data_IF_990320236223
#
_entry.id   IF_990320236223
#
_cell.length_a   1.000
_cell.length_b   1.000
_cell.length_c   1.000
_cell.angle_alpha   90.00
_cell.angle_beta   90.00
_cell.angle_gamma   90.00
#
_symmetry.space_group_name_H-M   'P 1'
#
loop_
_entity.id
_entity.type
_entity.pdbx_description
1 polymer ?
#
# COMPACT_ATOMS: atom_id res chain seq x y z
N UNK A 1 -16.13 10.99 4.72
CA UNK A 1 -14.34 11.60 5.57
C UNK A 1 -14.10 10.55 5.99
N UNK A 2 -12.51 9.93 5.06
CA UNK A 2 -12.09 8.70 5.64
C UNK A 2 -10.46 9.54 5.81
N UNK A 3 -10.48 9.32 7.56
CA UNK A 3 -9.63 9.56 7.93
C UNK A 3 -9.28 11.17 9.00
N UNK A 4 -10.04 11.44 9.97
CA UNK A 4 -9.32 12.76 10.21
C UNK A 4 -9.10 12.76 11.66
N UNK A 5 -8.83 11.38 11.94
CA UNK A 5 -8.54 11.04 13.68
C UNK A 5 -6.55 10.67 13.32
N UNK A 6 -5.82 11.53 13.61
CA UNK A 6 -4.58 10.52 13.35
C UNK A 6 -4.00 9.98 14.98
N UNK A 7 -4.60 8.58 15.00
CA UNK A 7 -3.86 7.77 16.02
C UNK A 7 -2.67 7.86 15.76
N UNK A 8 -1.34 9.11 16.38
CA UNK A 8 0.12 8.10 16.08
C UNK A 8 0.57 6.78 17.01
N UNK A 9 -0.28 6.11 17.48
CA UNK A 9 0.05 4.89 18.29
C UNK A 9 -0.03 4.03 17.05
N UNK A 10 -0.80 3.66 16.06
CA UNK A 10 -1.27 2.64 14.72
C UNK A 10 0.05 2.69 14.14
N UNK A 11 0.84 1.83 14.85
CA UNK A 11 2.03 1.50 14.10
C UNK A 11 1.38 0.37 12.57
N UNK A 12 0.41 -0.43 12.44
CA UNK A 12 0.10 -1.26 11.80
C UNK A 12 -1.60 -0.73 11.00
N UNK A 13 -1.58 -0.59 10.20
CA UNK A 13 -3.15 -0.76 9.12
C UNK A 13 -3.57 -1.17 8.22
N UNK A 14 -4.84 -2.09 8.22
CA UNK A 14 -5.11 -3.15 7.11
C UNK A 14 -6.36 -2.18 6.03
N UNK A 15 -6.46 -2.74 5.10
CA UNK A 15 -7.14 -2.43 3.95
C UNK A 15 -7.84 -3.24 3.54
N UNK A 16 -9.04 -3.86 3.92
CA UNK A 16 -9.41 -4.88 3.28
C UNK A 16 -11.38 -4.83 2.17
N UNK A 17 -10.96 -5.65 1.29
CA UNK A 17 -12.24 -5.77 0.58
C UNK A 17 -12.30 -3.98 -0.40
N UNK A 18 -11.24 -3.40 -0.84
CA UNK A 18 -11.40 -2.19 -1.38
C UNK A 18 -10.98 -2.06 -2.53
N UNK A 19 -11.41 -1.30 -3.70
CA UNK A 19 -11.63 -1.79 -5.16
C UNK A 19 -10.65 0.22 -4.71
N UNK A 20 -9.37 -0.05 -5.05
CA UNK A 20 -8.55 1.30 -5.52
C UNK A 20 -9.03 1.84 -7.11
N UNK A 21 -9.43 2.81 -7.16
CA UNK A 21 -9.71 4.01 -8.50
C UNK A 21 -8.63 5.35 -8.23
N UNK A 22 -8.72 5.84 -9.14
CA UNK A 22 -7.75 6.66 -9.27
C UNK A 22 -8.41 8.68 -7.69
N UNK A 23 -9.89 7.92 -7.49
CA UNK A 23 -9.96 8.76 -6.72
C UNK A 23 -9.93 8.61 -5.06
N UNK A 24 -9.78 7.25 -4.84
CA UNK A 24 -9.40 6.70 -3.61
C UNK A 24 -7.83 6.64 -3.45
N UNK A 25 -6.89 6.10 -4.69
CA UNK A 25 -5.29 6.38 -4.77
C UNK A 25 -5.25 7.53 -3.82
N UNK A 26 -6.17 8.94 -4.00
CA UNK A 26 -5.84 10.48 -3.72
C UNK A 26 -6.09 10.45 -2.12
N UNK A 27 -6.52 9.64 -1.70
CA UNK A 27 -6.90 9.72 -0.62
C UNK A 27 -6.18 8.82 0.19
N UNK A 28 -5.46 7.80 -0.15
CA UNK A 28 -4.57 7.16 -0.01
C UNK A 28 -3.38 7.61 0.06
N UNK A 29 -2.85 8.22 -0.78
CA UNK A 29 -2.09 8.92 -0.88
C UNK A 29 -1.65 10.30 0.28
N UNK A 30 -2.50 10.82 0.59
CA UNK A 30 -3.05 11.81 1.08
C UNK A 30 -2.43 11.33 2.61
N UNK A 31 -3.29 9.76 2.97
CA UNK A 31 -3.38 9.35 4.39
C UNK A 31 -1.76 8.86 4.37
N UNK A 32 -1.24 8.32 3.77
CA UNK A 32 0.19 7.22 3.38
C UNK A 32 1.18 8.76 3.69
N UNK A 33 1.11 10.07 3.41
CA UNK A 33 2.14 10.62 3.40
C UNK A 33 1.72 11.50 4.55
N UNK A 34 0.85 11.66 5.36
CA UNK A 34 0.69 12.04 6.65
C UNK A 34 0.35 10.75 8.00
N UNK A 35 1.02 9.31 7.53
CA UNK A 35 1.27 8.49 8.59
C UNK A 35 2.81 7.83 8.12
N UNK A 36 3.73 9.04 8.48
CA UNK A 36 4.79 8.68 8.37
C UNK A 36 5.77 7.46 9.51
N UNK A 37 4.61 7.71 11.11
CA UNK A 37 4.83 6.50 11.83
C UNK A 37 4.50 5.05 11.32
N UNK A 38 3.89 5.10 10.53
CA UNK A 38 3.07 3.54 9.75
C UNK A 38 4.73 2.76 9.96
N UNK A 39 4.08 1.52 10.27
CA UNK A 39 5.48 0.59 10.13
C UNK A 39 4.81 -0.81 9.41
N UNK A 40 3.47 -1.06 9.27
CA UNK A 40 2.90 -2.42 9.04
C UNK A 40 1.88 -1.86 7.98
N UNK A 41 1.86 -2.15 6.84
CA UNK A 41 0.48 -2.28 5.75
C UNK A 41 0.27 -3.47 5.43
N UNK A 42 -1.36 -3.75 5.26
CA UNK A 42 -1.43 -5.15 4.79
C UNK A 42 -2.88 -4.83 3.86
N UNK A 43 -2.76 -5.30 2.65
CA UNK A 43 -4.06 -4.92 1.87
C UNK A 43 -4.55 -6.18 1.59
N UNK A 44 -5.73 -6.56 1.73
CA UNK A 44 -6.61 -7.70 1.95
C UNK A 44 -7.66 -7.59 0.57
N UNK A 45 -8.14 -8.55 -0.35
CA UNK A 45 -8.81 -8.71 -1.78
C UNK A 45 -9.29 -7.00 -1.76
N UNK A 46 -8.15 -7.08 -2.18
CA UNK A 46 -7.88 -5.47 -3.00
C UNK A 46 -7.91 -5.65 -4.35
N UNK A 47 -8.27 -4.80 -5.09
CA UNK A 47 -8.92 -4.58 -6.30
C UNK A 47 -7.82 -3.09 -6.83
N UNK A 48 -6.67 -3.29 -7.86
CA UNK A 48 -5.66 -1.93 -8.05
C UNK A 48 -5.26 -1.96 -9.12
N UNK A 49 -6.32 -2.85 -10.54
CA UNK A 49 -5.84 -2.85 -11.90
C UNK A 49 -4.60 -1.81 -12.22
N UNK A 50 -5.55 -0.69 -12.55
CA UNK A 50 -5.16 0.76 -13.45
C UNK A 50 -4.32 1.62 -11.75
N UNK A 51 -4.32 1.51 -10.99
CA UNK A 51 -3.87 1.75 -9.59
C UNK A 51 -2.41 1.26 -9.16
N UNK A 52 -2.09 0.30 -9.26
CA UNK A 52 -1.22 -0.42 -8.86
C UNK A 52 0.11 0.25 -8.33
N UNK A 53 0.36 0.81 -9.47
CA UNK A 53 2.07 1.53 -10.30
C UNK A 53 2.29 3.30 -8.92
N UNK A 54 0.68 3.38 -9.33
CA UNK A 54 0.94 5.00 -8.04
C UNK A 54 0.35 4.35 -6.80
N UNK A 55 -0.32 3.21 -6.37
CA UNK A 55 -0.56 3.09 -4.97
C UNK A 55 1.16 2.34 -4.30
N UNK A 56 1.91 1.88 -5.14
CA UNK A 56 3.40 1.23 -4.64
C UNK A 56 4.00 2.48 -4.37
N UNK A 57 4.12 3.85 -5.39
CA UNK A 57 4.63 5.40 -5.41
C UNK A 57 4.28 5.54 -4.17
N UNK A 58 3.02 5.75 -3.41
CA UNK A 58 2.02 6.70 -2.48
C UNK A 58 3.30 5.40 -1.18
N UNK A 59 2.95 4.39 -1.46
CA UNK A 59 3.70 3.47 -0.23
C UNK A 59 5.32 3.89 -0.01
N UNK A 60 5.51 4.35 -1.10
CA UNK A 60 7.18 4.12 -1.44
C UNK A 60 7.56 5.71 -0.30
N UNK A 61 6.53 6.45 -0.54
CA UNK A 61 6.69 8.15 1.01
C UNK A 61 6.66 7.58 2.08
N UNK A 62 5.73 6.51 2.26
CA UNK A 62 6.16 6.37 3.90
C UNK A 62 7.49 5.25 4.43
N UNK A 63 8.18 6.75 5.26
CA UNK A 63 9.41 6.08 5.40
C UNK A 63 9.39 4.77 6.57
N UNK A 64 8.63 5.20 7.71
CA UNK A 64 8.94 3.67 8.55
C UNK A 64 8.26 2.59 8.21
N UNK A 65 7.64 2.92 6.73
CA UNK A 65 7.06 1.01 6.57
C UNK A 65 8.36 0.21 6.20
N UNK A 66 8.06 -1.14 6.75
CA UNK A 66 9.15 -2.19 7.27
C UNK A 66 8.42 -3.00 6.62
N UNK A 67 7.44 -3.20 6.76
CA UNK A 67 6.26 -4.74 6.18
C UNK A 67 5.41 -3.76 5.21
N UNK A 68 4.96 -4.62 4.40
CA UNK A 68 3.74 -4.44 3.59
C UNK A 68 3.23 -5.77 2.75
N UNK A 69 1.96 -6.20 3.36
CA UNK A 69 1.41 -7.37 2.29
C UNK A 69 0.31 -7.23 1.53
N UNK A 70 0.66 -8.05 1.03
CA UNK A 70 -1.07 -8.18 -0.01
C UNK A 70 -1.10 -9.29 -0.45
N UNK A 71 -2.78 -9.76 0.50
CA UNK A 71 -3.61 -10.72 0.35
C UNK A 71 -4.37 -10.57 -0.32
N UNK A 72 -4.72 -11.74 -1.51
CA UNK A 72 -5.34 -11.61 -2.56
C UNK A 72 -5.47 -10.35 -3.59
N UNK A 73 -4.28 -9.86 -3.77
CA UNK A 73 -3.87 -8.94 -4.81
C UNK A 73 -3.77 -9.61 -6.60
N UNK A 74 -5.19 -9.18 -6.96
CA UNK A 74 -5.46 -9.50 -8.66
C UNK A 74 -3.88 -8.67 -9.05
N UNK A 75 -3.20 -9.06 -9.28
CA UNK A 75 -1.93 -8.42 -10.26
C UNK A 75 -1.78 -7.76 -11.41
N UNK A 76 -1.94 -6.59 -11.92
CA UNK A 76 -2.45 -6.22 -13.15
C UNK A 76 -0.35 -5.82 -13.92
N UNK A 77 -0.67 -7.03 -14.38
CA UNK A 77 0.58 -7.04 -15.79
C UNK A 77 2.21 -6.75 -14.71
N UNK A 78 3.44 -6.73 -15.87
CA UNK A 78 4.30 -6.81 -15.10
C UNK A 78 4.92 -5.44 -15.02
N UNK A 79 4.74 -4.55 -15.47
CA UNK A 79 4.57 -3.12 -14.78
C UNK A 79 4.63 -2.73 -13.65
N UNK A 80 3.69 -3.32 -12.82
CA UNK A 80 3.02 -3.25 -11.72
C UNK A 80 4.70 -4.09 -10.89
N UNK A 81 4.65 -4.82 -11.31
CA UNK A 81 6.53 -5.76 -10.20
C UNK A 81 7.05 -5.18 -10.38
N UNK A 82 7.77 -4.20 -11.80
CA UNK A 82 9.17 -3.58 -11.63
C UNK A 82 9.19 -2.20 -10.98
N UNK A 83 7.36 -1.76 -10.80
CA UNK A 83 7.76 -0.40 -9.84
C UNK A 83 7.63 -0.99 -8.28
N UNK A 84 7.65 -2.28 -8.31
CA UNK A 84 7.49 -2.59 -6.82
C UNK A 84 9.14 -2.44 -6.13
N UNK A 85 9.71 -3.63 -7.62
CA UNK A 85 11.37 -3.43 -7.86
C UNK A 85 11.70 -2.20 -7.33
N UNK A 86 11.30 -1.25 -7.81
CA UNK A 86 12.03 -0.08 -7.58
C UNK A 86 11.77 0.52 -6.55
N UNK A 87 10.78 0.54 -6.20
CA UNK A 87 10.19 1.11 -4.88
C UNK A 87 11.01 0.36 -3.45
N UNK A 88 11.43 -0.81 -3.76
CA UNK A 88 11.84 -1.54 -2.90
C UNK A 88 13.32 -1.47 -2.73
N UNK A 89 14.14 -0.29 -3.83
CA UNK A 89 15.73 -0.41 -4.30
C UNK A 89 15.83 0.58 -3.41
N UNK A 90 16.44 -0.12 -2.11
CA UNK A 90 17.29 1.11 -1.44
C UNK A 90 16.93 1.12 0.23
N UNK A 91 15.39 0.23 0.27
CA UNK A 91 15.01 0.35 1.59
C UNK A 91 14.77 -1.45 2.03
N UNK A 92 14.94 -1.15 3.37
CA UNK A 92 14.56 -2.59 4.54
C UNK A 92 12.97 -2.79 4.45
N UNK A 93 12.45 -2.71 3.62
CA UNK A 93 11.09 -3.00 3.40
C UNK A 93 11.17 -4.67 2.87
N UNK A 94 9.54 -5.49 3.81
CA UNK A 94 9.37 -7.02 3.63
C UNK A 94 8.03 -7.12 3.10
N UNK A 95 8.21 -7.84 2.06
CA UNK A 95 6.95 -7.41 1.16
C UNK A 95 6.31 -8.99 1.23
N UNK A 96 5.39 -9.39 1.43
CA UNK A 96 4.74 -10.71 1.75
C UNK A 96 3.31 -10.33 0.39
N UNK A 97 3.70 -11.69 -0.48
CA UNK A 97 2.46 -11.73 -1.02
C UNK A 97 1.85 -12.92 -1.19
N UNK A 98 0.43 -13.06 -0.80
CA UNK A 98 -0.41 -13.97 0.03
C UNK A 98 -1.16 -14.27 -1.41
N UNK A 99 -1.45 -15.28 -2.26
CA UNK A 99 -2.35 -15.82 -3.79
C UNK A 99 -2.67 -16.81 -2.83
N UNK A 100 -4.45 -16.42 -2.47
CA UNK A 100 -5.41 -17.76 -2.30
C UNK A 100 -5.32 -18.32 -3.55
N UNK A 101 -5.12 -19.62 -3.80
CA UNK A 101 -5.01 -20.24 -4.54
C UNK A 101 -6.76 -20.80 -4.81
#
# INVERSE_FOLDING_TARGET
SFLTAVNTNLTACELSGVTITGRTLAAVNKALRGAQWLEQLAFRDVVAQDCLGPLLTAISCCASLNRLTFDSLEFPDCKGLEVLCETMRGRLLSIELVSLG
#
